data_IF_476746057307
#
_entry.id   IF_476746057307
#
_cell.length_a   1.000
_cell.length_b   1.000
_cell.length_c   1.000
_cell.angle_alpha   90.00
_cell.angle_beta   90.00
_cell.angle_gamma   90.00
#
_symmetry.space_group_name_H-M   'P 1'
#
loop_
_entity.id
_entity.type
_entity.pdbx_description
1 polymer ?
#
# COMPACT_ATOMS: atom_id res chain seq x y z
N UNK A 1 -19.19 17.42 -5.78
CA UNK A 1 -19.10 16.34 -4.61
C UNK A 1 -17.64 15.80 -4.69
N UNK A 2 -17.24 15.32 -2.78
CA UNK A 2 -15.89 15.14 -2.36
C UNK A 2 -15.34 13.77 -2.98
N UNK A 3 -13.99 14.11 -3.63
CA UNK A 3 -13.58 12.74 -4.27
C UNK A 3 -12.41 12.03 -3.24
N UNK A 4 -13.44 11.57 -2.10
CA UNK A 4 -12.41 10.93 -1.44
C UNK A 4 -11.22 9.55 -2.09
N UNK A 5 -10.91 9.54 -2.12
CA UNK A 5 -9.74 8.44 -2.37
C UNK A 5 -10.04 6.97 -1.79
N UNK A 6 -10.39 6.09 -2.56
CA UNK A 6 -10.93 5.01 -2.48
C UNK A 6 -9.94 3.86 -3.15
N UNK A 7 -9.16 2.61 -2.36
CA UNK A 7 -8.44 1.92 -2.83
C UNK A 7 -9.13 0.72 -3.72
N UNK A 8 -8.27 0.45 -4.57
CA UNK A 8 -8.83 -1.01 -5.64
C UNK A 8 -8.90 -1.79 -4.45
N UNK A 9 -10.15 -2.80 -4.73
CA UNK A 9 -10.11 -3.73 -3.34
C UNK A 9 -9.68 -5.60 -4.11
N UNK A 10 -9.81 -6.19 -3.76
CA UNK A 10 -9.49 -7.42 -4.45
C UNK A 10 -10.36 -8.10 -5.58
N UNK A 11 -11.60 -7.60 -5.17
CA UNK A 11 -12.65 -8.21 -6.45
C UNK A 11 -12.21 -7.43 -7.86
N UNK A 12 -12.09 -6.00 -7.45
CA UNK A 12 -11.96 -4.79 -8.44
C UNK A 12 -10.72 -5.44 -9.41
N UNK A 13 -9.54 -6.00 -9.15
CA UNK A 13 -8.34 -6.16 -9.42
C UNK A 13 -8.68 -8.02 -9.72
N UNK A 14 -9.25 -8.72 -9.32
CA UNK A 14 -9.88 -9.83 -10.11
C UNK A 14 -10.31 -9.56 -11.43
N UNK A 15 -11.23 -8.62 -11.38
CA UNK A 15 -12.34 -8.05 -12.94
C UNK A 15 -11.01 -7.15 -13.75
N UNK A 16 -9.85 -6.86 -12.65
CA UNK A 16 -8.56 -6.51 -14.01
C UNK A 16 -8.06 -7.41 -14.91
N UNK A 17 -7.66 -8.16 -13.89
CA UNK A 17 -7.57 -9.58 -14.54
C UNK A 17 -7.89 -10.40 -15.46
N UNK A 18 -9.52 -10.59 -15.31
CA UNK A 18 -10.17 -11.23 -16.21
C UNK A 18 -9.93 -10.58 -17.37
N UNK A 19 -10.82 -9.13 -17.44
CA UNK A 19 -10.51 -8.10 -18.29
C UNK A 19 -9.39 -8.29 -18.72
N UNK A 20 -8.22 -8.27 -18.78
CA UNK A 20 -6.80 -8.28 -19.25
C UNK A 20 -6.44 -9.25 -20.24
N UNK A 21 -7.37 -10.41 -19.62
CA UNK A 21 -6.76 -11.67 -20.53
C UNK A 21 -7.69 -11.73 -21.57
N UNK A 22 -8.64 -10.96 -21.06
CA UNK A 22 -9.75 -11.01 -22.65
C UNK A 22 -9.09 -10.03 -23.63
N UNK A 23 -8.28 -9.51 -23.62
CA UNK A 23 -7.67 -8.63 -24.37
C UNK A 23 -8.67 -6.59 -24.21
N UNK A 24 -9.50 -6.55 -23.09
CA UNK A 24 -9.39 -5.16 -22.88
C UNK A 24 -8.91 -4.37 -22.62
N UNK A 25 -9.33 -2.97 -23.36
CA UNK A 25 -8.37 -1.79 -23.08
C UNK A 25 -8.72 -1.09 -21.44
N UNK A 26 -7.75 -0.51 -20.98
CA UNK A 26 -7.93 0.60 -20.15
C UNK A 26 -9.25 1.22 -19.91
N UNK A 27 -9.82 1.45 -20.91
CA UNK A 27 -11.23 2.73 -21.07
C UNK A 27 -12.35 2.25 -20.80
N UNK A 28 -12.39 0.61 -21.25
CA UNK A 28 -13.38 -0.81 -21.20
C UNK A 28 -13.31 -0.93 -20.02
N UNK A 29 -12.04 -1.29 -18.81
CA UNK A 29 -12.20 -2.13 -17.72
C UNK A 29 -12.24 -0.79 -16.73
N UNK A 30 -12.31 0.64 -16.84
CA UNK A 30 -12.28 1.39 -16.00
C UNK A 30 -14.00 1.80 -16.20
N UNK A 31 -14.19 1.88 -17.09
CA UNK A 31 -16.10 1.88 -17.32
C UNK A 31 -16.48 0.74 -16.75
N UNK A 32 -16.26 -0.90 -16.54
CA UNK A 32 -17.23 -1.75 -15.84
C UNK A 32 -16.66 -2.03 -14.54
N UNK A 33 -15.82 -1.23 -13.73
CA UNK A 33 -15.65 -0.97 -12.52
C UNK A 33 -16.25 0.38 -11.87
N UNK A 34 -16.61 1.18 -12.78
CA UNK A 34 -16.95 2.46 -12.81
C UNK A 34 -15.65 2.87 -12.09
N UNK A 35 -14.64 3.21 -12.02
CA UNK A 35 -13.20 3.84 -11.99
C UNK A 35 -12.85 4.89 -13.18
N UNK A 36 -11.85 5.64 -12.48
CA UNK A 36 -11.31 6.36 -13.51
C UNK A 36 -10.45 5.20 -14.10
N UNK A 37 -9.68 5.84 -15.91
CA UNK A 37 -9.07 5.22 -16.79
C UNK A 37 -7.52 4.97 -15.82
N UNK A 38 -7.01 6.64 -15.43
CA UNK A 38 -5.59 6.82 -14.49
C UNK A 38 -5.58 5.67 -13.60
N UNK A 39 -7.01 5.27 -12.36
CA UNK A 39 -6.99 4.32 -11.70
C UNK A 39 -6.73 2.71 -11.86
N UNK A 40 -7.09 2.29 -13.29
CA UNK A 40 -6.40 1.13 -14.03
C UNK A 40 -5.22 1.01 -14.53
N UNK A 41 -5.01 2.95 -15.38
CA UNK A 41 -3.66 2.74 -15.50
C UNK A 41 -2.26 2.70 -14.22
N UNK A 42 -3.05 3.31 -13.52
CA UNK A 42 -1.86 3.16 -12.48
C UNK A 42 -1.99 1.78 -11.69
N UNK A 43 -2.86 0.75 -11.72
CA UNK A 43 -2.67 -0.16 -10.82
C UNK A 43 -1.90 -0.94 -11.91
N UNK A 44 -2.11 -0.95 -13.02
CA UNK A 44 -1.70 -2.06 -14.50
C UNK A 44 0.37 -1.79 -14.15
N UNK A 45 0.14 -0.49 -14.22
CA UNK A 45 1.81 0.23 -14.31
C UNK A 45 2.14 -0.39 -12.98
N UNK A 46 2.29 -0.52 -11.77
CA UNK A 46 2.41 -0.42 -10.77
C UNK A 46 2.71 -1.94 -10.10
N UNK A 47 1.59 -2.72 -10.46
CA UNK A 47 1.38 -4.12 -9.77
C UNK A 47 1.37 -5.48 -11.11
N UNK A 48 1.67 -4.98 -12.25
CA UNK A 48 1.79 -6.18 -13.09
C UNK A 48 3.06 -6.75 -13.01
N UNK A 49 2.99 -7.81 -12.77
CA UNK A 49 3.79 -8.99 -12.53
C UNK A 49 4.91 -8.96 -13.91
N UNK A 50 5.95 -9.72 -14.41
CA UNK A 50 6.93 -9.99 -15.50
C UNK A 50 5.92 -10.07 -16.71
N UNK A 51 5.36 -11.17 -16.85
CA UNK A 51 4.66 -11.85 -17.98
C UNK A 51 3.22 -11.39 -17.94
N UNK A 52 2.87 -11.64 -17.03
CA UNK A 52 0.53 -11.00 -16.89
C UNK A 52 0.85 -10.04 -15.69
N UNK A 53 -0.42 -9.68 -15.71
CA UNK A 53 -1.16 -8.81 -14.90
C UNK A 53 -2.01 -10.27 -14.14
N UNK A 54 -1.85 -10.17 -12.54
CA UNK A 54 -2.61 -10.96 -11.72
C UNK A 54 -2.93 -10.21 -10.48
N UNK A 55 -3.93 -11.01 -9.90
CA UNK A 55 -5.10 -10.21 -8.66
C UNK A 55 -4.02 -10.37 -7.35
N UNK A 56 -3.96 -11.39 -7.04
CA UNK A 56 -3.10 -11.76 -5.58
C UNK A 56 -1.76 -11.46 -5.69
N UNK A 57 -0.33 -11.24 -6.97
CA UNK A 57 0.82 -10.30 -6.90
C UNK A 57 0.58 -9.07 -7.11
N UNK A 58 -0.54 -8.68 -7.18
CA UNK A 58 -1.10 -7.03 -7.78
C UNK A 58 -1.40 -6.42 -5.98
N UNK A 59 -1.98 -7.20 -5.12
CA UNK A 59 -2.40 -6.68 -3.90
C UNK A 59 -0.75 -6.80 -3.51
N UNK A 60 -0.48 -7.80 -3.66
CA UNK A 60 1.20 -8.54 -2.80
C UNK A 60 1.82 -6.85 -3.04
N UNK A 61 2.38 -6.32 -4.10
CA UNK A 61 3.26 -5.63 -4.37
C UNK A 61 2.32 -4.24 -3.88
N UNK A 62 1.06 -3.86 -3.87
CA UNK A 62 0.40 -2.78 -3.07
C UNK A 62 0.42 -2.51 -2.27
N UNK A 63 0.20 -4.15 -1.15
CA UNK A 63 0.63 -3.48 0.26
C UNK A 63 1.62 -3.33 0.63
N UNK A 64 3.03 -4.31 -0.01
CA UNK A 64 4.29 -3.84 0.00
C UNK A 64 4.71 -2.48 -0.30
N UNK A 65 4.77 -2.18 -1.04
CA UNK A 65 5.12 -0.56 -1.09
C UNK A 65 4.33 0.60 -0.04
N UNK A 66 3.04 0.17 0.28
CA UNK A 66 2.19 0.76 0.86
C UNK A 66 3.26 0.54 2.66
N UNK A 67 3.70 -0.17 2.77
CA UNK A 67 4.48 -0.82 4.13
C UNK A 67 5.61 0.22 3.99
N UNK A 68 6.58 0.00 2.50
CA UNK A 68 7.45 1.16 2.48
C UNK A 68 7.38 2.51 2.36
N UNK A 69 6.47 2.64 1.84
CA UNK A 69 6.55 4.47 1.98
C UNK A 69 5.66 4.42 3.44
N UNK A 70 5.33 3.82 4.55
CA UNK A 70 5.10 4.47 6.06
C UNK A 70 6.61 4.53 6.56
N UNK A 71 7.00 5.72 6.83
CA UNK A 71 8.07 6.12 8.19
C UNK A 71 8.04 5.14 9.20
N UNK A 72 8.75 4.70 9.48
CA UNK A 72 9.36 3.75 10.73
C UNK A 72 8.54 4.41 11.78
N UNK A 73 8.51 3.17 12.65
CA UNK A 73 7.86 3.78 14.22
C UNK A 73 8.64 4.36 14.92
N UNK A 74 8.20 5.45 15.58
CA UNK A 74 8.55 6.22 16.15
C UNK A 74 9.75 5.53 16.96
N UNK A 75 9.27 4.59 17.71
CA UNK A 75 9.90 3.40 18.79
C UNK A 75 10.47 2.56 17.57
N UNK A 76 10.91 3.01 16.35
CA UNK A 76 11.18 1.36 15.70
C UNK A 76 12.71 0.87 16.35
N UNK A 77 12.24 -0.79 16.50
CA UNK A 77 13.79 -1.58 17.32
C UNK A 77 15.02 -1.21 16.60
N UNK A 78 14.89 -1.07 15.80
CA UNK A 78 16.28 -0.49 14.92
C UNK A 78 16.68 1.08 15.16
N UNK A 79 15.69 1.71 15.50
CA UNK A 79 15.58 3.13 15.13
C UNK A 79 16.55 3.58 16.73
N UNK A 80 16.99 4.74 16.39
CA UNK A 80 18.27 5.54 17.63
C UNK A 80 17.75 5.78 18.59
N UNK A 81 16.02 6.20 18.58
CA UNK A 81 15.16 6.29 19.47
C UNK A 81 14.86 5.37 20.73
N UNK A 82 14.85 4.12 20.35
CA UNK A 82 14.24 3.14 20.99
C UNK A 82 15.50 2.87 21.59
N UNK A 83 16.89 2.72 21.40
CA UNK A 83 18.17 2.55 22.40
C UNK A 83 17.87 4.12 23.32
N UNK A 84 17.69 5.11 22.65
CA UNK A 84 17.65 6.56 23.77
C UNK A 84 16.61 5.91 25.13
N UNK A 85 15.60 5.06 24.76
CA UNK A 85 14.42 5.25 25.67
C UNK A 85 15.11 3.69 26.48
N UNK A 86 15.42 3.00 26.03
CA UNK A 86 16.16 1.68 27.09
C UNK A 86 17.30 2.34 27.55
N UNK A 87 18.09 3.43 27.30
CA UNK A 87 19.17 3.99 28.18
C UNK A 87 18.77 4.55 29.22
N UNK A 88 17.43 5.34 29.09
CA UNK A 88 16.99 5.78 29.93
C UNK A 88 16.05 5.38 31.29
N UNK A 89 15.57 4.32 30.54
CA UNK A 89 14.62 3.38 31.41
C UNK A 89 15.71 2.53 32.60
N UNK A 90 17.39 1.81 31.66
CA UNK A 90 18.55 1.68 32.57
C UNK A 90 18.57 3.04 34.01
N UNK A 91 18.64 4.16 33.12
CA UNK A 91 18.91 5.07 34.49
C UNK A 91 17.51 5.11 35.21
N UNK A 92 16.85 4.54 35.00
CA UNK A 92 15.80 4.83 36.62
C UNK A 92 14.87 5.69 35.91
N UNK A 93 14.34 6.48 35.01
CA UNK A 93 13.82 7.43 34.45
C UNK A 93 12.39 6.99 34.09
N UNK A 94 10.94 7.42 34.75
CA UNK A 94 10.09 7.42 34.49
C UNK A 94 9.41 7.28 33.41
N UNK A 95 8.26 6.47 33.10
CA UNK A 95 8.25 6.69 31.57
C UNK A 95 7.33 8.36 30.60
N UNK A 96 6.77 9.18 31.83
CA UNK A 96 6.77 10.45 32.06
C UNK A 96 7.73 11.39 31.77
N UNK A 97 9.11 11.08 32.20
CA UNK A 97 10.07 12.38 32.45
C UNK A 97 10.78 11.58 30.45
N UNK A 98 10.71 10.41 29.90
CA UNK A 98 11.21 9.89 29.17
C UNK A 98 10.42 10.57 27.57
N UNK A 99 8.57 10.56 27.65
CA UNK A 99 7.86 10.98 27.15
C UNK A 99 8.32 12.71 27.14
N UNK A 100 8.68 13.36 27.65
CA UNK A 100 8.62 14.65 28.47
C UNK A 100 7.88 16.02 27.33
#
# INVERSE_FOLDING_TARGET
MEKRYRQLQPEERLTIASLRLQGSSIRAMARMLKRSPATVSRELARNSGPEHYASMPAQALSVARRAAARRPAKLDPQGVTWRIVLTLLDWKWSPQQISG
#
